data_IF_166634835024
#
_entry.id   IF_166634835024
#
_cell.length_a   1.000
_cell.length_b   1.000
_cell.length_c   1.000
_cell.angle_alpha   90.00
_cell.angle_beta   90.00
_cell.angle_gamma   90.00
#
_symmetry.space_group_name_H-M   'P 1'
#
loop_
_entity.id
_entity.type
_entity.pdbx_description
1 polymer ?
#
# COMPACT_ATOMS: atom_id res chain seq x y z
N UNK A 1 -5.95 -14.91 -12.91
CA UNK A 1 -5.50 -14.99 -11.78
C UNK A 1 -6.11 -14.60 -10.57
N UNK A 2 -6.43 -15.04 -9.52
CA UNK A 2 -7.35 -15.06 -8.40
C UNK A 2 -6.42 -14.80 -7.40
N UNK A 3 -6.42 -13.65 -7.07
CA UNK A 3 -5.60 -12.86 -6.50
C UNK A 3 -6.32 -13.44 -4.73
N UNK A 4 -5.32 -13.95 -3.94
CA UNK A 4 -5.39 -14.37 -2.34
C UNK A 4 -5.36 -12.92 -1.68
N UNK A 5 -6.18 -13.08 -1.07
CA UNK A 5 -6.52 -11.98 -0.21
C UNK A 5 -6.61 -12.64 1.72
N UNK A 6 -5.31 -12.45 2.14
CA UNK A 6 -5.38 -13.02 3.89
C UNK A 6 -6.27 -11.64 4.67
N UNK A 7 -6.39 -11.26 5.53
CA UNK A 7 -6.86 -10.76 6.53
C UNK A 7 -6.45 -11.03 8.13
N UNK A 8 -5.76 -9.94 8.72
CA UNK A 8 -4.89 -10.47 9.97
C UNK A 8 -5.12 -9.47 11.16
N UNK A 9 -5.43 -9.91 12.37
CA UNK A 9 -5.82 -8.92 13.46
C UNK A 9 -4.55 -7.57 13.18
N UNK A 10 -3.64 -8.04 14.16
CA UNK A 10 -2.16 -7.45 14.23
C UNK A 10 -0.94 -8.01 13.18
N UNK A 11 -0.62 -7.35 12.94
CA UNK A 11 1.07 -7.38 12.82
C UNK A 11 2.48 -6.19 12.88
N UNK A 12 3.61 -6.61 12.49
CA UNK A 12 4.57 -6.04 12.63
C UNK A 12 4.45 -4.87 11.58
N UNK A 13 4.12 -5.29 10.46
CA UNK A 13 3.85 -4.48 9.02
C UNK A 13 3.48 -5.22 7.39
N UNK A 14 2.62 -4.90 7.27
CA UNK A 14 2.46 -5.76 5.95
C UNK A 14 3.22 -5.88 5.45
N UNK A 15 4.09 -4.82 4.70
CA UNK A 15 5.12 -4.69 4.06
C UNK A 15 6.00 -5.83 4.31
N UNK A 16 6.30 -5.68 5.44
CA UNK A 16 7.84 -6.88 6.21
C UNK A 16 7.06 -8.59 6.03
N UNK A 17 6.29 -8.30 6.14
CA UNK A 17 5.43 -9.70 6.18
C UNK A 17 5.48 -10.71 4.39
N UNK A 18 4.86 -9.29 3.34
CA UNK A 18 5.25 -9.67 2.29
C UNK A 18 6.11 -9.55 1.44
N UNK A 19 7.23 -8.67 1.79
CA UNK A 19 8.92 -9.30 1.48
C UNK A 19 8.91 -10.20 1.65
N UNK A 20 8.69 -10.77 3.01
CA UNK A 20 9.03 -11.89 3.07
C UNK A 20 8.77 -13.34 2.31
N UNK A 21 7.40 -13.17 2.34
CA UNK A 21 6.83 -14.30 1.73
C UNK A 21 7.11 -14.17 -0.03
N UNK A 22 7.40 -12.91 -0.56
CA UNK A 22 7.54 -12.61 -1.58
C UNK A 22 8.87 -13.28 -2.14
N UNK A 23 9.87 -13.31 -0.85
CA UNK A 23 11.54 -14.11 -1.42
C UNK A 23 11.38 -15.09 -1.45
N UNK A 24 10.11 -15.42 -0.96
CA UNK A 24 10.14 -17.10 -0.14
C UNK A 24 9.22 -17.81 -2.02
N UNK A 25 8.97 -16.78 -2.81
CA UNK A 25 8.06 -17.01 -4.16
C UNK A 25 6.56 -17.02 -4.15
N UNK A 26 5.93 -16.09 -3.17
CA UNK A 26 4.64 -15.59 -3.46
C UNK A 26 4.25 -15.58 -4.71
N UNK A 27 3.43 -15.30 -5.04
CA UNK A 27 2.69 -15.23 -6.83
C UNK A 27 2.33 -13.71 -6.64
N UNK A 28 2.64 -12.85 -7.73
CA UNK A 28 1.19 -12.00 -8.51
C UNK A 28 0.31 -12.10 -7.65
N UNK A 29 -0.27 -10.79 -7.03
CA UNK A 29 -1.31 -10.68 -6.57
C UNK A 29 -1.66 -10.98 -5.18
N UNK A 30 -0.99 -11.59 -4.35
CA UNK A 30 -0.98 -12.04 -3.16
C UNK A 30 -0.90 -10.72 -2.49
N UNK A 31 -2.15 -10.95 -1.08
CA UNK A 31 -2.30 -9.90 -0.68
C UNK A 31 -2.43 -10.12 0.86
N UNK A 32 -2.08 -8.97 1.77
CA UNK A 32 -2.38 -8.71 3.20
C UNK A 32 -2.54 -7.40 2.89
N UNK A 33 -3.72 -7.98 4.40
CA UNK A 33 -4.56 -6.29 5.11
C UNK A 33 -4.47 -6.82 7.05
N UNK A 34 -4.35 -6.06 7.47
CA UNK A 34 -4.17 -5.51 8.54
C UNK A 34 -5.34 -5.04 9.14
N UNK A 35 -5.68 -5.42 10.61
CA UNK A 35 -6.64 -4.08 11.32
C UNK A 35 -5.53 -3.00 12.08
N UNK A 36 -4.48 -3.68 12.43
CA UNK A 36 -3.65 -2.82 12.96
C UNK A 36 -1.94 -3.14 12.76
N UNK A 37 -1.07 -2.23 12.81
CA UNK A 37 0.40 -3.10 12.74
C UNK A 37 0.74 -1.80 13.86
N UNK A 38 2.04 -2.88 14.26
CA UNK A 38 2.73 -2.14 15.56
C UNK A 38 4.07 -1.49 14.79
N UNK A 39 4.22 -1.57 13.89
CA UNK A 39 5.91 -1.18 13.05
C UNK A 39 5.34 -0.42 12.03
N UNK A 40 4.33 0.40 11.23
CA UNK A 40 3.55 0.45 10.40
C UNK A 40 4.83 1.48 9.84
N UNK A 41 5.20 1.50 8.50
CA UNK A 41 6.27 2.46 7.97
C UNK A 41 5.71 3.07 6.69
N UNK A 42 5.75 4.54 6.05
CA UNK A 42 6.34 5.52 4.90
C UNK A 42 7.48 5.32 4.68
N UNK A 43 7.53 6.51 3.64
CA UNK A 43 8.99 6.14 2.60
C UNK A 43 10.05 7.06 3.98
N UNK A 44 11.17 6.90 3.69
CA UNK A 44 12.34 7.25 4.08
C UNK A 44 12.48 7.10 5.55
N UNK A 45 11.86 5.92 6.57
CA UNK A 45 11.91 5.59 7.55
C UNK A 45 10.74 6.08 8.28
N UNK A 46 9.71 6.94 7.61
CA UNK A 46 8.98 7.82 8.71
C UNK A 46 7.93 6.26 9.02
N UNK A 47 7.35 6.92 10.62
CA UNK A 47 6.10 5.78 10.62
C UNK A 47 4.98 6.07 9.96
N UNK A 48 4.53 5.11 9.65
CA UNK A 48 2.83 5.17 8.97
C UNK A 48 1.76 5.08 10.37
N UNK A 49 0.94 6.00 11.20
CA UNK A 49 0.16 5.87 11.79
C UNK A 49 -0.75 4.47 11.76
N UNK A 50 -1.06 3.29 11.99
CA UNK A 50 -1.30 2.06 11.57
C UNK A 50 -2.73 1.64 13.06
N UNK A 51 -3.53 2.94 13.10
CA UNK A 51 -4.37 2.67 13.74
C UNK A 51 -5.66 2.13 13.89
N UNK A 52 -6.29 1.16 14.34
CA UNK A 52 -7.34 0.57 14.02
C UNK A 52 -8.59 0.98 13.19
N UNK A 53 -9.67 0.46 12.54
CA UNK A 53 -10.35 1.44 11.54
C UNK A 53 -9.37 1.78 10.10
N UNK A 54 -8.57 1.76 9.93
CA UNK A 54 -8.10 2.47 8.54
C UNK A 54 -7.52 1.27 7.70
N UNK A 55 -7.43 1.50 6.31
CA UNK A 55 -7.06 0.57 5.23
C UNK A 55 -5.47 0.63 5.56
N UNK A 56 -4.65 -1.08 5.90
CA UNK A 56 -3.78 -1.07 6.20
C UNK A 56 -3.43 -2.01 5.17
N UNK A 57 -3.36 -2.24 4.12
CA UNK A 57 -3.37 -3.26 2.83
C UNK A 57 -1.58 -3.41 1.84
N UNK A 58 -0.81 -4.33 1.87
CA UNK A 58 0.37 -4.69 0.75
C UNK A 58 -0.34 -5.59 -0.01
N UNK A 59 0.17 -5.58 -0.95
CA UNK A 59 0.42 -6.61 -2.50
C UNK A 59 1.85 -6.80 -3.17
N UNK A 60 1.74 -8.22 -3.27
CA UNK A 60 2.54 -8.87 -4.04
C UNK A 60 3.04 -8.66 -5.41
N UNK A 61 3.64 -7.43 -6.25
CA UNK A 61 3.80 -7.32 -7.61
C UNK A 61 4.37 -7.87 -8.20
N UNK A 62 4.69 -8.66 -9.27
CA UNK A 62 5.91 -8.80 -10.16
C UNK A 62 5.52 -8.96 -12.03
N UNK A 63 5.79 -7.33 -11.86
CA UNK A 63 5.09 -7.27 -13.21
C UNK A 63 6.89 -7.70 -14.48
N UNK A 64 6.01 -7.85 -15.44
CA UNK A 64 6.65 -8.27 -16.68
C UNK A 64 7.35 -6.66 -17.78
N UNK A 65 8.27 -6.22 -16.69
CA UNK A 65 8.72 -4.66 -16.94
C UNK A 65 10.07 -5.01 -16.29
N UNK A 66 11.30 -4.24 -16.71
CA UNK A 66 12.58 -4.25 -16.22
C UNK A 66 12.47 -3.61 -14.81
N UNK A 67 13.11 -4.12 -14.00
CA UNK A 67 13.09 -3.47 -12.53
C UNK A 67 13.67 -2.15 -12.33
N UNK A 68 14.17 -1.35 -13.54
CA UNK A 68 14.50 -0.08 -13.85
C UNK A 68 13.58 0.72 -13.83
N UNK A 69 12.14 0.13 -14.04
CA UNK A 69 11.31 1.03 -13.98
C UNK A 69 9.89 0.96 -12.57
N UNK A 70 10.63 0.09 -11.89
CA UNK A 70 9.43 0.07 -10.46
C UNK A 70 9.58 1.65 -10.02
N UNK A 71 10.24 2.63 -10.37
CA UNK A 71 9.73 3.60 -9.44
C UNK A 71 8.61 4.33 -10.05
N UNK A 72 7.79 3.87 -11.11
CA UNK A 72 6.61 4.17 -11.54
C UNK A 72 5.14 3.29 -11.09
N UNK A 73 5.97 2.48 -10.24
CA UNK A 73 4.74 1.50 -9.41
C UNK A 73 3.36 1.92 -8.71
N UNK A 74 4.52 3.04 -7.88
CA UNK A 74 3.93 4.19 -6.63
C UNK A 74 2.70 4.87 -7.06
N UNK A 75 3.00 5.54 -8.45
CA UNK A 75 2.40 6.41 -9.28
C UNK A 75 0.64 5.66 -9.73
N UNK A 76 1.02 4.05 -10.14
CA UNK A 76 0.43 3.37 -10.81
C UNK A 76 -0.87 2.88 -9.69
N UNK A 77 -0.06 2.40 -8.77
CA UNK A 77 -0.20 2.24 -7.94
C UNK A 77 -1.76 3.31 -6.97
N UNK A 78 -1.47 4.33 -7.20
CA UNK A 78 -1.91 5.20 -6.38
C UNK A 78 -3.12 5.27 -7.37
N UNK A 79 -3.14 5.70 -8.88
CA UNK A 79 -4.27 5.90 -9.35
C UNK A 79 -5.06 4.82 -9.72
N UNK A 80 -4.84 3.30 -9.31
CA UNK A 80 -5.40 2.32 -9.47
C UNK A 80 -5.94 2.35 -7.79
N UNK A 81 -5.98 2.79 -6.38
CA UNK A 81 -6.27 3.00 -5.44
C UNK A 81 -7.31 4.20 -5.49
N UNK A 82 -7.27 5.39 -6.37
CA UNK A 82 -7.92 6.20 -7.07
C UNK A 82 -9.19 6.01 -7.36
N UNK A 83 -9.38 5.17 -8.71
CA UNK A 83 -10.07 4.80 -9.36
C UNK A 83 -10.85 3.67 -8.59
N UNK A 84 -10.77 2.80 -7.52
CA UNK A 84 -10.96 2.01 -6.47
C UNK A 84 -11.74 2.52 -5.77
N UNK A 85 -11.83 3.70 -5.38
CA UNK A 85 -12.26 4.64 -4.11
C UNK A 85 -13.23 5.84 -4.96
N UNK A 86 -12.89 6.29 -6.41
CA UNK A 86 -14.35 6.37 -7.20
C UNK A 86 -15.53 5.62 -7.44
N UNK A 87 -15.03 4.53 -7.59
CA UNK A 87 -16.14 3.13 -8.18
C UNK A 87 -17.30 3.06 -6.16
N UNK A 88 -16.32 3.25 -5.39
CA UNK A 88 -17.21 3.66 -3.77
C UNK A 88 -17.86 5.03 -3.98
N UNK A 89 -17.73 5.67 -4.79
CA UNK A 89 -18.29 7.24 -4.46
C UNK A 89 -17.91 8.10 -4.02
N UNK A 90 -16.85 7.67 -4.07
CA UNK A 90 -15.46 8.40 -2.84
C UNK A 90 -15.04 9.98 -3.64
N UNK A 91 -15.30 9.98 -5.13
CA UNK A 91 -14.02 10.62 -5.88
C UNK A 91 -13.93 12.08 -5.44
N UNK A 92 -15.06 12.67 -5.40
CA UNK A 92 -15.23 14.02 -5.53
C UNK A 92 -13.92 15.00 -5.09
N UNK A 93 -13.50 14.77 -4.08
CA UNK A 93 -12.45 15.98 -3.34
C UNK A 93 -10.89 15.06 -3.18
N UNK A 94 -10.62 13.51 -3.87
CA UNK A 94 -9.65 12.97 -3.73
C UNK A 94 -8.33 13.05 -5.14
N UNK A 95 -7.38 13.63 -4.95
CA UNK A 95 -6.60 13.48 -5.98
C UNK A 95 -5.44 12.94 -5.55
N UNK A 96 -3.96 12.82 -6.32
CA UNK A 96 -3.19 12.22 -6.08
C UNK A 96 -2.05 12.97 -6.18
N UNK A 97 -1.04 13.19 -5.18
CA UNK A 97 0.10 14.30 -4.91
C UNK A 97 1.28 13.78 -4.88
N UNK A 98 1.71 13.48 -6.40
CA UNK A 98 3.14 13.15 -6.47
C UNK A 98 4.33 12.55 -5.48
N UNK A 99 4.81 11.81 -5.57
CA UNK A 99 4.70 10.80 -6.21
C UNK A 99 4.18 9.77 -5.78
N UNK A 100 3.49 9.38 -4.71
CA UNK A 100 2.78 8.02 -3.78
C UNK A 100 1.46 9.01 -2.64
N UNK A 101 1.35 10.01 -2.58
CA UNK A 101 -0.01 10.53 -1.45
C UNK A 101 -1.09 10.63 -2.20
N UNK A 102 -2.05 9.84 -1.78
CA UNK A 102 -3.58 10.41 -1.75
C UNK A 102 -3.99 11.74 -1.15
N UNK A 103 -4.78 12.50 -1.70
CA UNK A 103 -5.14 13.52 -1.00
C UNK A 103 -6.29 13.95 -0.98
N UNK A 104 -6.73 15.09 0.19
CA UNK A 104 -8.33 15.18 -0.10
C UNK A 104 -7.84 16.58 0.69
N UNK A 105 -8.97 17.37 0.29
CA UNK A 105 -9.32 18.89 0.76
C UNK A 105 -7.68 19.33 1.04
N UNK A 106 -6.59 19.06 0.08
CA UNK A 106 -5.64 19.67 0.62
C UNK A 106 -4.24 18.98 1.58
N UNK A 107 -5.12 17.82 2.21
CA UNK A 107 -4.51 17.23 3.07
C UNK A 107 -4.15 15.66 3.08
N UNK A 108 -3.16 14.86 3.63
CA UNK A 108 -2.98 13.18 3.25
C UNK A 108 -4.20 12.46 3.92
N UNK A 109 -4.85 12.14 2.83
CA UNK A 109 -5.57 10.86 2.72
C UNK A 109 -5.03 9.59 3.24
N UNK A 110 -3.68 9.68 2.53
CA UNK A 110 -3.02 7.91 2.60
C UNK A 110 -1.98 7.97 1.66
N UNK A 111 -1.20 6.64 1.96
CA UNK A 111 0.51 6.86 0.99
C UNK A 111 0.42 5.43 0.63
N UNK A 112 1.35 5.59 -0.46
CA UNK A 112 1.49 4.48 -1.31
C UNK A 112 3.09 3.98 -1.12
N UNK A 113 3.72 3.03 -0.45
CA UNK A 113 5.00 2.43 -0.06
C UNK A 113 5.52 1.24 -1.04
N UNK A 114 5.99 1.49 -2.47
CA UNK A 114 6.24 0.44 -3.04
C UNK A 114 8.47 0.23 -2.52
N UNK A 115 8.22 -1.50 -2.58
CA UNK A 115 9.57 -1.40 -1.92
C UNK A 115 9.82 -2.95 -2.84
N UNK A 116 11.10 -2.66 -3.64
CA UNK A 116 11.67 -3.64 -4.38
C UNK A 116 12.77 -4.99 -3.86
N UNK A 117 12.45 -5.83 -4.34
CA UNK A 117 13.45 -6.79 -4.17
C UNK A 117 13.65 -8.24 -4.72
N UNK A 118 14.01 -9.11 -4.69
CA UNK A 118 14.58 -10.09 -5.16
C UNK A 118 14.48 -11.24 -4.36
N UNK A 119 13.33 -12.48 -5.31
CA UNK A 119 13.67 -13.89 -4.17
C UNK A 119 14.40 -14.80 -4.21
N UNK A 120 14.30 -16.15 -3.58
CA UNK A 120 14.99 -17.22 -3.46
C UNK A 120 16.12 -17.64 -4.71
N UNK A 121 15.51 -17.28 -5.69
CA UNK A 121 15.71 -17.71 -7.33
C UNK A 121 16.46 -16.54 -7.86
N UNK A 122 16.62 -15.17 -7.16
CA UNK A 122 17.21 -14.15 -7.76
C UNK A 122 15.74 -13.21 -8.74
N UNK A 123 14.55 -14.01 -8.86
CA UNK A 123 13.84 -12.77 -9.43
C UNK A 123 13.34 -11.51 -8.94
N UNK A 124 13.45 -10.12 -9.68
CA UNK A 124 12.87 -9.66 -9.19
C UNK A 124 11.12 -9.42 -8.82
N UNK A 125 10.88 -8.43 -7.29
CA UNK A 125 9.03 -8.39 -7.11
C UNK A 125 9.14 -7.39 -6.63
N UNK A 126 7.94 -6.68 -6.22
CA UNK A 126 7.72 -5.72 -5.56
C UNK A 126 6.98 -5.31 -4.34
N UNK A 127 6.49 -5.08 -3.39
CA UNK A 127 5.71 -5.15 -2.70
C UNK A 127 4.94 -3.92 -2.80
N UNK A 128 3.98 -3.28 -2.63
CA UNK A 128 2.68 -1.78 -3.01
C UNK A 128 2.27 -2.34 -1.94
N UNK A 129 2.72 -1.15 -0.62
CA UNK A 129 1.89 -1.29 0.22
C UNK A 129 1.12 0.18 0.58
N UNK A 130 -0.27 -0.03 0.97
CA UNK A 130 -1.12 1.04 0.65
C UNK A 130 -2.05 1.54 2.36
N UNK A 131 -1.76 2.49 2.20
CA UNK A 131 -2.39 3.25 3.84
C UNK A 131 -3.51 4.11 3.21
N UNK A 132 -4.90 3.83 3.97
CA UNK A 132 -6.01 4.81 3.57
C UNK A 132 -6.25 5.05 5.32
N UNK A 133 -6.38 6.51 5.44
CA UNK A 133 -7.46 6.83 6.89
C UNK A 133 -8.72 6.96 6.26
N UNK A 134 -9.43 6.10 7.16
CA UNK A 134 -10.96 5.63 6.77
C UNK A 134 -11.58 5.90 8.69
N UNK A 135 -11.57 5.73 9.73
CA UNK A 135 -11.45 6.22 10.25
C UNK A 135 -11.19 7.56 11.29
N UNK A 136 -9.78 6.89 11.62
CA UNK A 136 -8.66 7.37 12.62
C UNK A 136 -8.32 8.69 11.20
N UNK A 137 -7.92 9.60 11.63
CA UNK A 137 -6.93 10.84 11.22
C UNK A 137 -5.75 11.18 12.44
N UNK A 138 -4.66 11.14 11.89
CA UNK A 138 -3.64 11.99 12.83
C UNK A 138 -3.57 13.35 12.52
N UNK A 139 -2.75 14.39 13.40
CA UNK A 139 -3.73 15.72 13.44
C UNK A 139 -3.27 16.92 12.23
N UNK A 140 -2.66 16.30 11.21
CA UNK A 140 -2.28 16.71 10.34
C UNK A 140 -3.07 16.09 8.77
N UNK A 141 -3.36 15.36 8.84
CA UNK A 141 -3.86 14.19 8.02
C UNK A 141 -5.54 14.60 7.93
N UNK A 142 -6.62 13.84 6.87
CA UNK A 142 -7.38 13.47 6.73
C UNK A 142 -8.00 12.51 6.45
N UNK A 143 -9.23 12.10 6.92
CA UNK A 143 -10.18 10.59 7.00
C UNK A 143 -11.54 10.72 6.37
N UNK A 144 -11.72 9.80 6.25
CA UNK A 144 -13.44 9.88 5.18
C UNK A 144 -14.39 9.62 6.02
N UNK A 145 -13.97 9.68 7.86
CA UNK A 145 -15.34 9.77 8.50
C UNK A 145 -15.52 11.14 9.21
#
# INVERSE_FOLDING_TARGET
MDAQLTIVDVTGSTNDDLLEAGKQGAPHGTGLAARAQTAGRGRRGHKWDSTAGNLLLSIVLRPCVNPAKYSGLAAVSGLAVLEALEKQGLANEIGLKWPNDLVARGRKLGGILVEAARDNEGKPFAVCGIGVNVNYTPQEAVSYT
#
